data_IF_391494376741
#
_entry.id   IF_391494376741
#
_cell.length_a   1.000
_cell.length_b   1.000
_cell.length_c   1.000
_cell.angle_alpha   90.00
_cell.angle_beta   90.00
_cell.angle_gamma   90.00
#
_symmetry.space_group_name_H-M   'P 1'
#
loop_
_entity.id
_entity.type
_entity.pdbx_description
1 polymer ?
#
# COMPACT_ATOMS: atom_id res chain seq x y z
N UNK A 1 -37.10 40.39 13.49
CA UNK A 1 -36.20 38.94 13.24
C UNK A 1 -35.24 38.74 12.43
N UNK A 2 -35.17 38.86 11.30
CA UNK A 2 -34.48 38.66 10.79
C UNK A 2 -33.13 39.29 10.27
N UNK A 3 -32.58 40.25 10.84
CA UNK A 3 -31.67 41.26 11.15
C UNK A 3 -31.03 40.59 11.89
N UNK A 4 -31.13 39.99 12.91
CA UNK A 4 -30.72 39.73 13.96
C UNK A 4 -29.90 37.70 13.56
N UNK A 5 -31.07 37.19 13.19
CA UNK A 5 -30.47 35.91 12.34
C UNK A 5 -29.42 35.85 11.23
N UNK A 6 -29.12 37.43 10.42
CA UNK A 6 -28.49 37.81 9.53
C UNK A 6 -27.13 37.44 10.40
N UNK A 7 -26.95 38.37 11.20
CA UNK A 7 -26.22 39.14 12.19
C UNK A 7 -25.11 37.59 13.13
N UNK A 8 -26.11 37.20 13.38
CA UNK A 8 -25.56 35.93 13.77
C UNK A 8 -24.97 34.95 12.92
N UNK A 9 -25.77 34.42 11.19
CA UNK A 9 -24.99 33.65 10.20
C UNK A 9 -23.63 34.50 10.11
N UNK A 10 -24.06 35.62 9.86
CA UNK A 10 -22.38 36.47 9.42
C UNK A 10 -21.63 36.16 10.21
N UNK A 11 -21.81 36.08 11.62
CA UNK A 11 -20.95 35.96 12.94
C UNK A 11 -20.10 34.74 13.22
N UNK A 12 -21.16 33.86 12.73
CA UNK A 12 -21.05 32.19 12.54
C UNK A 12 -19.66 31.91 11.56
N UNK A 13 -20.58 32.72 10.26
CA UNK A 13 -19.07 32.45 9.38
C UNK A 13 -18.01 32.87 9.00
N UNK A 14 -18.06 33.97 9.73
CA UNK A 14 -16.23 34.94 10.32
C UNK A 14 -15.60 34.09 11.45
N UNK A 15 -15.78 33.82 12.49
CA UNK A 15 -15.28 32.58 13.19
C UNK A 15 -15.07 31.06 12.73
N UNK A 16 -16.27 30.97 11.84
CA UNK A 16 -15.79 29.64 11.08
C UNK A 16 -14.26 30.20 10.58
N UNK A 17 -14.44 30.96 9.40
CA UNK A 17 -13.62 31.06 8.06
C UNK A 17 -12.26 31.60 9.07
N UNK A 18 -12.03 31.85 10.43
CA UNK A 18 -10.99 32.43 11.01
C UNK A 18 -10.37 30.99 11.65
N UNK A 19 -11.09 30.58 11.89
CA UNK A 19 -10.74 29.30 12.74
C UNK A 19 -10.36 28.67 11.77
N UNK A 20 -10.62 28.03 10.07
CA UNK A 20 -11.00 27.06 9.76
C UNK A 20 -9.08 27.99 8.91
N UNK A 21 -9.01 28.89 8.31
CA UNK A 21 -7.94 30.01 8.27
C UNK A 21 -6.91 29.79 9.21
N UNK A 22 -7.20 29.73 10.80
CA UNK A 22 -5.88 29.72 12.05
C UNK A 22 -5.01 27.80 11.42
N UNK A 23 -6.38 26.98 11.33
CA UNK A 23 -5.74 25.73 11.30
C UNK A 23 -5.12 25.29 10.19
N UNK A 24 -5.56 26.16 8.84
CA UNK A 24 -4.37 25.83 7.70
C UNK A 24 -3.47 26.85 7.77
N UNK A 25 -3.42 27.89 8.61
CA UNK A 25 -2.07 28.64 8.90
C UNK A 25 -0.67 27.64 9.95
N UNK A 26 -1.72 27.14 10.50
CA UNK A 26 -0.78 26.49 11.66
C UNK A 26 -0.48 25.03 10.81
N UNK A 27 -1.36 24.34 10.07
CA UNK A 27 -0.59 23.04 9.33
C UNK A 27 -0.03 23.24 8.43
N UNK A 28 0.20 24.08 7.63
CA UNK A 28 0.82 24.73 6.56
C UNK A 28 2.27 25.53 6.83
N UNK A 29 2.20 26.33 7.73
CA UNK A 29 3.09 27.36 8.32
C UNK A 29 3.72 26.80 9.32
N UNK A 30 3.33 26.90 10.43
CA UNK A 30 4.04 27.02 11.50
C UNK A 30 4.53 25.92 11.97
N UNK A 31 3.44 24.46 12.03
CA UNK A 31 4.07 23.20 12.18
C UNK A 31 5.29 23.21 11.80
N UNK A 32 5.33 22.77 10.19
CA UNK A 32 6.19 22.51 9.55
C UNK A 32 8.01 22.97 9.97
N UNK A 33 7.67 24.65 10.16
CA UNK A 33 8.79 25.11 10.70
C UNK A 33 9.68 25.18 12.03
N UNK A 34 8.02 24.64 13.11
CA UNK A 34 8.36 24.04 14.35
C UNK A 34 9.49 23.03 14.37
N UNK A 35 8.96 22.13 13.62
CA UNK A 35 8.99 20.63 13.37
C UNK A 35 10.74 20.89 13.13
N UNK A 36 11.08 21.87 11.68
CA UNK A 36 12.13 21.66 10.79
C UNK A 36 13.39 22.08 11.76
N UNK A 37 12.72 23.29 12.78
CA UNK A 37 13.89 23.29 13.98
C UNK A 37 14.33 22.42 15.05
N UNK A 38 13.40 21.78 15.49
CA UNK A 38 13.40 20.64 16.45
C UNK A 38 14.53 19.75 15.46
N UNK A 39 13.93 18.37 14.70
CA UNK A 39 14.89 17.71 13.96
C UNK A 39 16.19 18.67 13.70
N UNK A 40 16.87 19.78 13.00
CA UNK A 40 18.08 20.52 12.88
C UNK A 40 18.46 20.41 13.84
N UNK A 41 18.09 21.18 14.71
CA UNK A 41 18.89 20.85 16.43
C UNK A 41 19.22 19.66 17.15
N UNK A 42 18.18 18.71 16.47
CA UNK A 42 19.00 17.13 17.16
C UNK A 42 19.77 16.67 15.60
N UNK A 43 19.92 16.96 14.92
CA UNK A 43 21.48 16.68 13.90
C UNK A 43 21.28 16.21 12.49
N UNK A 44 19.65 16.80 12.33
CA UNK A 44 19.69 16.39 10.89
C UNK A 44 19.32 17.20 9.90
N UNK A 45 20.15 16.62 8.93
CA UNK A 45 20.09 18.02 7.70
C UNK A 45 19.52 17.80 6.36
N UNK A 46 18.64 18.57 5.54
CA UNK A 46 17.75 18.54 4.51
C UNK A 46 17.69 19.83 4.44
N UNK A 47 16.68 19.56 3.16
CA UNK A 47 16.14 20.89 2.75
C UNK A 47 14.89 21.66 3.49
N UNK A 48 15.39 22.91 3.74
CA UNK A 48 14.49 23.95 4.18
C UNK A 48 12.91 23.54 3.52
N UNK A 49 11.87 23.64 4.39
CA UNK A 49 10.58 23.55 3.85
C UNK A 49 10.06 24.47 2.97
N UNK A 50 9.87 24.34 2.10
CA UNK A 50 8.66 24.85 0.82
C UNK A 50 7.80 24.54 0.94
N UNK A 51 6.65 25.76 1.30
CA UNK A 51 5.14 25.65 1.06
C UNK A 51 4.48 25.09 0.33
N UNK A 52 3.55 24.23 1.39
CA UNK A 52 2.63 23.55 0.78
C UNK A 52 3.49 21.76 0.61
N UNK A 53 4.48 21.74 -0.57
CA UNK A 53 4.66 20.73 -1.51
C UNK A 53 5.62 19.97 -0.81
N UNK A 54 6.87 21.05 0.12
CA UNK A 54 7.69 20.33 0.15
C UNK A 54 8.95 19.97 -0.63
N UNK A 55 9.70 19.04 -0.83
CA UNK A 55 10.40 18.70 -1.78
C UNK A 55 9.83 17.45 -2.83
N UNK A 56 8.28 17.62 -2.75
CA UNK A 56 7.60 16.67 -3.41
C UNK A 56 7.54 16.86 -5.57
N UNK A 57 7.43 18.30 -5.57
CA UNK A 57 7.48 18.79 -6.56
C UNK A 57 9.32 18.58 -6.96
N UNK A 58 9.95 18.33 -6.68
CA UNK A 58 11.27 18.63 -7.05
C UNK A 58 11.29 17.05 -6.99
N UNK A 59 11.22 16.04 -6.16
CA UNK A 59 10.75 14.58 -6.48
C UNK A 59 10.35 14.27 -7.43
N UNK A 60 9.22 14.74 -7.77
CA UNK A 60 8.17 14.41 -9.11
C UNK A 60 9.51 14.73 -10.37
N UNK A 61 9.97 15.80 -10.54
CA UNK A 61 11.08 15.80 -11.35
C UNK A 61 12.12 14.99 -11.52
N UNK A 62 13.20 14.79 -10.89
CA UNK A 62 14.23 13.85 -10.09
C UNK A 62 13.41 12.62 -10.80
N UNK A 63 12.11 12.05 -10.27
CA UNK A 63 11.84 10.60 -10.58
C UNK A 63 11.69 10.28 -11.87
N UNK A 64 10.78 11.60 -12.65
CA UNK A 64 11.04 11.51 -14.63
C UNK A 64 12.69 11.36 -15.24
N UNK A 65 13.30 12.18 -14.72
CA UNK A 65 14.55 12.20 -15.42
C UNK A 65 15.16 11.13 -14.71
N UNK A 66 15.23 10.07 -14.05
CA UNK A 66 15.65 9.06 -13.56
C UNK A 66 15.09 8.14 -14.43
N UNK A 67 13.92 8.12 -14.69
CA UNK A 67 12.90 7.23 -15.41
C UNK A 67 13.52 7.67 -17.11
N UNK A 68 13.46 8.54 -17.21
CA UNK A 68 13.55 8.77 -18.78
C UNK A 68 15.12 8.25 -19.50
N UNK A 69 16.22 7.79 -18.19
CA UNK A 69 17.50 7.04 -18.86
C UNK A 69 17.14 5.76 -18.79
N UNK A 70 17.86 5.17 -19.36
CA UNK A 70 18.25 3.49 -19.59
C UNK A 70 19.14 3.25 -18.04
N UNK A 71 18.63 1.96 -17.33
CA UNK A 71 19.51 1.58 -16.78
C UNK A 71 21.22 0.77 -16.71
N UNK A 72 22.04 1.24 -16.40
CA UNK A 72 22.79 -0.23 -16.66
C UNK A 72 22.63 -1.40 -16.08
N UNK A 73 23.25 -2.32 -16.58
CA UNK A 73 23.19 -3.59 -15.98
C UNK A 73 23.39 -3.84 -15.03
N UNK A 74 23.01 -3.30 -13.29
CA UNK A 74 23.78 -3.26 -11.99
C UNK A 74 22.61 -3.30 -11.01
N UNK A 75 23.41 -3.80 -10.14
CA UNK A 75 22.49 -3.84 -8.54
C UNK A 75 22.46 -2.79 -7.97
N UNK A 76 22.71 -1.65 -8.32
CA UNK A 76 22.75 -0.05 -8.00
C UNK A 76 21.22 0.61 -8.55
N UNK A 77 20.45 0.06 -7.95
CA UNK A 77 19.00 0.66 -8.36
C UNK A 77 18.20 1.83 -7.61
N UNK A 78 19.12 2.21 -6.81
CA UNK A 78 18.71 3.19 -5.71
C UNK A 78 18.63 4.65 -6.50
N UNK A 79 19.56 5.00 -6.79
CA UNK A 79 19.30 6.11 -7.86
C UNK A 79 18.08 6.31 -8.46
N UNK A 80 17.87 4.60 -9.08
CA UNK A 80 16.71 4.99 -10.21
C UNK A 80 15.24 4.53 -10.00
N UNK A 81 15.04 4.12 -8.79
CA UNK A 81 14.24 3.31 -8.05
C UNK A 81 13.70 4.82 -7.18
N UNK A 82 14.78 4.97 -6.54
CA UNK A 82 13.75 6.02 -5.43
C UNK A 82 15.25 7.23 -5.44
N UNK A 83 15.00 7.95 -6.43
CA UNK A 83 15.92 8.80 -6.75
C UNK A 83 16.25 10.39 -5.49
N UNK A 84 15.14 10.45 -4.98
CA UNK A 84 14.39 11.50 -4.05
C UNK A 84 15.71 11.59 -2.77
N UNK A 85 15.44 9.89 -2.08
CA UNK A 85 16.32 9.70 -0.96
C UNK A 85 17.24 9.76 -1.38
N UNK A 86 17.77 8.86 -2.47
CA UNK A 86 19.76 8.67 -2.83
C UNK A 86 20.22 10.31 -2.82
N UNK A 87 19.40 11.54 -3.39
CA UNK A 87 20.06 12.83 -3.50
C UNK A 87 19.57 13.45 -2.15
N UNK A 88 19.01 13.22 -1.18
CA UNK A 88 19.27 13.43 0.16
C UNK A 88 20.44 13.08 0.97
N UNK A 89 20.56 11.86 0.79
CA UNK A 89 21.53 11.18 1.28
C UNK A 89 23.13 11.94 0.63
N UNK A 90 23.20 11.83 -0.35
CA UNK A 90 24.29 12.12 -1.39
C UNK A 90 24.47 13.72 -0.64
N UNK A 91 23.51 14.19 -0.59
CA UNK A 91 23.98 15.63 -0.36
C UNK A 91 23.91 16.32 1.44
N UNK A 92 23.49 15.41 1.94
CA UNK A 92 22.72 16.16 3.29
C UNK A 92 23.83 14.71 4.29
N UNK A 93 24.16 13.74 3.76
CA UNK A 93 24.75 13.13 4.74
C UNK A 93 23.51 11.89 5.42
N UNK A 94 24.28 11.02 6.13
CA UNK A 94 23.30 10.07 6.80
C UNK A 94 22.11 10.22 8.08
N UNK A 95 22.25 11.36 8.49
CA UNK A 95 21.43 11.80 9.83
C UNK A 95 20.27 13.16 8.38
N UNK A 96 19.57 12.19 7.39
CA UNK A 96 18.70 13.82 6.84
C UNK A 96 17.18 13.46 7.04
N UNK A 97 16.92 14.63 6.23
CA UNK A 97 15.22 14.41 5.98
C UNK A 97 14.92 14.57 4.95
N UNK A 98 13.93 14.27 4.52
CA UNK A 98 13.33 15.10 3.42
C UNK A 98 11.25 15.45 3.39
N UNK A 99 11.49 16.40 2.77
CA UNK A 99 9.53 16.38 3.09
C UNK A 99 8.55 15.93 2.28
N UNK A 100 7.21 15.15 2.57
CA UNK A 100 6.00 14.98 1.81
C UNK A 100 4.88 16.16 1.92
N UNK A 101 5.14 16.69 0.99
CA UNK A 101 4.49 18.26 1.58
C UNK A 101 4.51 19.06 3.26
N UNK A 102 3.67 19.57 3.97
CA UNK A 102 3.61 19.34 5.34
C UNK A 102 4.32 18.70 6.46
N UNK A 103 4.84 17.09 5.83
CA UNK A 103 5.53 16.43 6.84
C UNK A 103 6.93 16.09 6.21
N UNK A 104 7.37 16.02 7.35
CA UNK A 104 8.85 15.43 7.14
C UNK A 104 9.17 14.31 7.36
N UNK A 105 9.88 13.27 6.27
CA UNK A 105 10.35 12.28 6.99
C UNK A 105 11.55 11.96 7.08
N UNK A 106 12.25 11.46 8.08
CA UNK A 106 13.86 11.18 9.00
C UNK A 106 13.83 9.83 7.53
N UNK A 107 15.47 9.92 7.24
CA UNK A 107 16.13 8.92 6.68
C UNK A 107 16.52 8.25 7.63
N UNK A 108 16.32 7.65 8.13
CA UNK A 108 17.70 6.41 9.53
C UNK A 108 18.23 5.34 8.34
N UNK A 109 19.72 5.44 8.69
CA UNK A 109 20.68 4.50 7.78
C UNK A 109 21.65 3.60 9.06
N UNK A 110 21.25 4.10 10.48
CA UNK A 110 22.18 3.27 11.16
C UNK A 110 21.15 2.12 11.95
N UNK A 111 21.97 0.77 11.30
CA UNK A 111 21.37 -0.25 11.56
C UNK A 111 20.76 -0.96 13.02
N UNK A 112 21.27 0.29 14.34
CA UNK A 112 21.00 0.00 15.76
C UNK A 112 19.66 0.58 15.90
N UNK A 113 19.59 1.90 15.10
CA UNK A 113 18.57 2.72 15.57
C UNK A 113 17.26 1.84 14.65
N UNK A 114 17.76 1.36 13.58
CA UNK A 114 16.84 0.81 13.00
C UNK A 114 15.58 -0.37 13.42
N UNK A 115 16.61 -1.24 14.50
CA UNK A 115 16.53 -2.57 14.52
C UNK A 115 15.80 -2.06 15.94
N UNK A 116 15.83 -0.84 16.81
CA UNK A 116 15.25 0.11 17.63
C UNK A 116 13.67 0.05 17.45
N UNK A 117 13.96 0.75 15.86
CA UNK A 117 12.66 1.57 15.45
C UNK A 117 11.33 0.40 15.21
N UNK A 118 12.08 -0.75 14.87
CA UNK A 118 11.02 -1.44 13.80
C UNK A 118 10.87 -2.52 15.36
N UNK A 119 11.70 -2.62 16.24
CA UNK A 119 11.30 -3.49 17.42
C UNK A 119 10.13 -3.20 18.25
N UNK A 120 10.88 -1.36 18.59
CA UNK A 120 9.74 -0.66 19.37
C UNK A 120 8.57 -0.45 18.82
N UNK A 121 7.51 -1.56 17.89
CA UNK A 121 5.91 -1.37 17.11
C UNK A 121 5.44 -0.49 18.14
N UNK A 122 5.11 -0.62 19.19
CA UNK A 122 3.89 0.61 20.20
C UNK A 122 4.65 1.82 20.14
N UNK A 123 5.65 1.79 19.81
CA UNK A 123 5.95 3.45 19.86
C UNK A 123 5.67 4.03 18.65
N UNK A 124 7.12 3.04 17.83
CA UNK A 124 6.78 3.73 16.31
C UNK A 124 5.63 2.69 15.51
N UNK A 125 4.56 3.66 15.47
CA UNK A 125 3.49 3.40 14.39
C UNK A 125 3.84 3.52 12.88
N UNK A 126 2.86 2.89 11.92
CA UNK A 126 3.25 2.75 10.46
C UNK A 126 2.24 4.65 10.13
N UNK A 127 2.65 4.88 9.71
CA UNK A 127 2.32 6.33 9.03
C UNK A 127 0.69 6.56 8.51
N UNK A 128 -0.12 6.53 8.77
CA UNK A 128 -1.27 6.26 8.27
C UNK A 128 -2.16 7.67 7.48
N UNK A 129 -2.45 7.17 6.31
CA UNK A 129 -2.98 8.37 5.49
C UNK A 129 -4.10 7.74 5.09
N UNK A 130 -5.71 8.45 5.24
CA UNK A 130 -6.71 8.00 4.88
C UNK A 130 -7.05 7.50 3.72
N UNK A 131 -6.28 8.23 2.92
CA UNK A 131 -6.41 7.62 1.21
C UNK A 131 -5.47 6.54 0.91
N UNK A 132 -4.72 5.94 2.17
CA UNK A 132 -4.11 4.57 1.95
C UNK A 132 -4.66 3.71 2.60
N UNK A 133 -5.25 3.96 3.89
CA UNK A 133 -6.44 3.14 4.63
C UNK A 133 -7.25 3.00 4.10
N UNK A 134 -7.68 3.48 3.19
CA UNK A 134 -8.83 3.14 2.26
C UNK A 134 -8.62 2.19 1.44
N UNK A 135 -7.61 2.12 0.71
CA UNK A 135 -6.68 1.13 -0.23
C UNK A 135 -5.95 0.23 -0.33
N UNK A 136 -5.40 0.01 1.23
CA UNK A 136 -4.76 -1.00 1.89
C UNK A 136 -5.01 -0.97 3.80
N UNK A 137 -6.28 -1.61 3.67
CA UNK A 137 -6.67 -2.45 4.87
C UNK A 137 -6.11 -3.35 5.31
N UNK A 138 -7.14 -3.99 6.66
CA UNK A 138 -6.69 -5.19 6.79
C UNK A 138 -4.99 -5.48 7.71
N UNK A 139 -4.33 -6.23 7.46
CA UNK A 139 -3.02 -6.44 8.69
C UNK A 139 -2.25 -5.67 8.08
N UNK A 140 -1.74 -5.20 6.59
CA UNK A 140 -1.32 -3.61 6.27
C UNK A 140 -1.48 -2.31 7.30
N UNK A 141 -2.27 -2.29 7.55
CA UNK A 141 -3.01 -1.00 8.53
C UNK A 141 -3.10 -1.38 9.88
N UNK A 142 -3.14 -2.41 10.39
CA UNK A 142 -3.39 -2.89 11.06
C UNK A 142 -2.34 -2.43 12.26
N UNK A 143 -2.27 -2.59 13.59
CA UNK A 143 -1.49 -1.95 15.13
C UNK A 143 -1.45 -2.47 16.18
N UNK A 144 -0.54 -2.94 16.83
CA UNK A 144 -0.88 -3.53 18.06
C UNK A 144 -1.26 -4.42 18.11
N UNK A 145 -2.02 -5.26 18.78
CA UNK A 145 -2.85 -5.90 19.56
C UNK A 145 -3.32 -6.52 18.30
N UNK A 146 -4.67 -5.64 17.77
CA UNK A 146 -5.09 -5.98 16.56
C UNK A 146 -4.33 -6.99 15.39
N UNK A 147 -3.28 -6.04 15.05
CA UNK A 147 -2.52 -6.42 14.36
C UNK A 147 -1.79 -8.05 14.41
N UNK A 148 -1.43 -8.19 15.93
CA UNK A 148 -0.90 -9.34 16.57
C UNK A 148 -2.10 -10.32 16.44
N UNK A 149 -3.33 -10.31 17.16
CA UNK A 149 -4.11 -11.46 16.35
C UNK A 149 -4.60 -11.92 15.41
N UNK A 150 -5.00 -10.71 13.98
CA UNK A 150 -4.40 -11.30 12.51
C UNK A 150 -3.40 -12.01 12.17
N UNK A 151 -2.14 -11.50 12.62
CA UNK A 151 -1.00 -12.11 12.29
C UNK A 151 -0.93 -13.62 13.09
N UNK A 152 -1.42 -13.71 13.63
CA UNK A 152 -1.24 -15.04 14.60
C UNK A 152 -2.25 -16.10 13.78
N UNK A 153 -3.35 -15.71 13.72
CA UNK A 153 -4.77 -16.10 12.57
C UNK A 153 -4.19 -16.54 11.11
N UNK A 154 -3.19 -16.05 10.97
CA UNK A 154 -2.37 -16.15 9.01
C UNK A 154 -1.46 -16.91 9.04
N UNK A 155 -0.44 -16.81 9.91
CA UNK A 155 0.90 -17.02 10.15
C UNK A 155 1.02 -19.13 9.80
N UNK A 156 -0.26 -19.64 10.84
CA UNK A 156 -0.51 -21.49 10.07
C UNK A 156 -0.79 -21.53 8.49
N UNK A 157 -1.24 -20.54 7.77
CA UNK A 157 -1.06 -20.81 6.52
C UNK A 157 0.16 -20.98 5.31
N UNK A 158 0.95 -20.08 6.22
CA UNK A 158 2.25 -19.87 5.45
C UNK A 158 3.17 -20.80 6.56
N UNK A 159 3.10 -22.03 7.05
CA UNK A 159 4.05 -22.79 7.60
C UNK A 159 4.30 -23.98 5.98
N UNK A 160 5.13 -24.32 6.75
CA UNK A 160 6.83 -25.41 5.62
C UNK A 160 5.36 -26.41 5.07
N UNK A 161 4.78 -27.16 6.17
CA UNK A 161 3.89 -28.11 5.62
C UNK A 161 2.69 -27.58 4.49
N UNK A 162 1.85 -26.47 4.75
CA UNK A 162 1.15 -25.88 3.44
C UNK A 162 1.54 -25.50 2.44
N UNK A 163 3.17 -25.09 2.16
CA UNK A 163 3.82 -24.31 1.32
C UNK A 163 4.25 -25.51 0.37
N UNK A 164 4.56 -26.41 1.07
CA UNK A 164 4.87 -27.59 -0.06
C UNK A 164 3.38 -28.00 -0.82
N UNK A 165 2.19 -27.71 -0.31
CA UNK A 165 1.24 -27.99 -1.28
C UNK A 165 0.80 -26.79 -2.32
N UNK A 166 2.14 -26.02 -2.33
CA UNK A 166 1.71 -24.78 -3.39
C UNK A 166 2.61 -24.87 -4.31
N UNK A 167 3.98 -26.26 -4.54
CA UNK A 167 5.15 -26.04 -5.10
C UNK A 167 4.98 -26.61 -6.57
N UNK A 168 3.34 -27.68 -6.83
CA UNK A 168 2.97 -27.95 -8.17
C UNK A 168 2.22 -27.09 -8.78
N UNK A 169 1.84 -26.21 -8.32
CA UNK A 169 0.80 -24.90 -8.99
C UNK A 169 1.69 -23.67 -9.37
N UNK A 170 3.43 -23.73 -8.41
CA UNK A 170 4.33 -22.54 -8.80
C UNK A 170 4.99 -23.33 -9.70
N UNK A 171 5.14 -24.82 -10.21
CA UNK A 171 5.97 -25.25 -11.21
C UNK A 171 4.54 -25.35 -12.49
N UNK A 172 4.01 -25.52 -12.83
CA UNK A 172 3.09 -25.60 -13.26
C UNK A 172 2.81 -24.04 -14.16
N UNK A 173 2.55 -22.94 -13.03
CA UNK A 173 2.97 -21.30 -13.98
C UNK A 173 3.78 -20.92 -14.17
N UNK A 174 5.17 -21.62 -13.76
CA UNK A 174 6.70 -21.16 -14.34
C UNK A 174 6.44 -22.03 -15.52
N UNK A 175 6.17 -23.18 -15.98
CA UNK A 175 5.98 -24.11 -17.18
C UNK A 175 5.46 -23.76 -18.24
N UNK A 176 4.43 -22.84 -17.86
CA UNK A 176 3.45 -21.68 -18.78
C UNK A 176 4.03 -21.04 -19.27
N UNK A 177 4.46 -20.11 -18.02
CA UNK A 177 4.75 -19.20 -19.07
C UNK A 177 6.42 -19.52 -19.74
N UNK A 178 7.54 -20.76 -19.44
CA UNK A 178 8.60 -20.67 -20.27
C UNK A 178 7.98 -21.21 -21.58
N UNK A 179 7.15 -22.13 -22.00
CA UNK A 179 6.49 -22.43 -23.05
C UNK A 179 5.77 -21.23 -23.87
N UNK A 180 4.99 -20.23 -23.16
CA UNK A 180 5.00 -19.00 -24.25
C UNK A 180 6.61 -18.27 -24.42
N UNK A 181 7.33 -18.13 -23.70
CA UNK A 181 8.76 -18.02 -24.42
C UNK A 181 9.21 -18.83 -25.55
N UNK A 182 9.52 -19.99 -25.42
CA UNK A 182 9.40 -21.02 -26.36
C UNK A 182 9.26 -20.91 -27.56
N UNK A 183 7.55 -20.62 -27.55
CA UNK A 183 6.64 -19.84 -28.81
C UNK A 183 7.33 -19.04 -29.29
N UNK A 184 7.19 -18.26 -28.68
CA UNK A 184 8.38 -16.82 -29.12
C UNK A 184 9.09 -17.19 -30.35
N UNK A 185 10.24 -17.68 -29.15
CA UNK A 185 11.79 -18.21 -29.85
C UNK A 185 11.67 -18.95 -31.38
N UNK A 186 10.72 -19.88 -31.27
CA UNK A 186 10.52 -20.51 -32.63
C UNK A 186 9.91 -20.48 -33.42
N UNK A 187 9.55 -18.63 -33.08
CA UNK A 187 8.57 -18.36 -34.30
C UNK A 187 9.42 -17.12 -34.79
N UNK A 188 10.80 -16.86 -34.20
CA UNK A 188 12.23 -15.86 -34.76
C UNK A 188 13.22 -16.81 -35.02
N UNK A 189 14.47 -16.05 -36.08
CA UNK A 189 15.45 -16.66 -36.18
C UNK A 189 16.34 -17.28 -35.25
N UNK A 190 16.16 -18.02 -33.97
CA UNK A 190 16.68 -18.61 -32.75
C UNK A 190 17.15 -17.60 -31.88
N UNK A 191 16.74 -16.01 -32.08
CA UNK A 191 17.08 -14.95 -31.05
C UNK A 191 15.94 -13.74 -30.91
N UNK A 192 15.45 -13.27 -29.77
CA UNK A 192 14.39 -12.72 -30.06
C UNK A 192 14.63 -11.75 -28.73
N UNK A 193 14.12 -10.60 -28.48
CA UNK A 193 13.99 -9.38 -27.55
C UNK A 193 13.15 -9.81 -26.83
N UNK A 194 13.01 -9.58 -25.53
CA UNK A 194 11.35 -10.28 -25.26
C UNK A 194 11.38 -9.49 -23.73
N UNK A 195 10.28 -8.06 -23.65
CA UNK A 195 9.80 -7.81 -21.93
C UNK A 195 9.27 -9.18 -21.35
N UNK A 196 9.73 -8.98 -20.08
CA UNK A 196 9.60 -10.68 -19.54
C UNK A 196 8.61 -9.68 -18.07
N UNK A 197 8.04 -8.36 -18.22
CA UNK A 197 7.60 -7.94 -17.33
C UNK A 197 6.20 -8.07 -17.14
N UNK A 198 5.58 -8.26 -18.26
CA UNK A 198 4.20 -8.39 -18.13
C UNK A 198 4.38 -10.14 -18.06
N UNK A 199 5.10 -10.98 -18.42
CA UNK A 199 5.10 -12.49 -18.03
C UNK A 199 5.30 -12.57 -16.37
N UNK A 200 5.92 -12.14 -15.98
CA UNK A 200 6.36 -12.63 -14.51
C UNK A 200 5.10 -11.93 -14.02
N UNK A 201 4.69 -10.53 -14.39
CA UNK A 201 3.31 -9.91 -13.35
C UNK A 201 1.99 -11.22 -13.41
N UNK A 202 1.65 -11.91 -14.71
CA UNK A 202 0.82 -12.71 -15.08
C UNK A 202 0.96 -14.57 -14.23
N UNK A 203 2.47 -14.62 -14.34
CA UNK A 203 3.21 -15.71 -13.50
C UNK A 203 2.27 -15.98 -11.51
N UNK A 204 2.70 -14.41 -11.58
CA UNK A 204 3.10 -14.26 -10.07
C UNK A 204 1.20 -14.56 -9.77
N UNK A 205 0.66 -13.74 -10.41
CA UNK A 205 -1.29 -13.09 -10.50
C UNK A 205 -1.32 -14.97 -10.66
N UNK A 206 -1.30 -15.65 -11.03
CA UNK A 206 -1.52 -17.37 -11.45
C UNK A 206 -1.32 -17.94 -10.50
N UNK A 207 -0.20 -17.92 -9.62
CA UNK A 207 0.40 -18.21 -8.89
C UNK A 207 -0.17 -18.49 -7.66
N UNK A 208 -0.61 -17.09 -7.26
CA UNK A 208 -1.55 -16.24 -6.06
C UNK A 208 -3.17 -16.55 -6.38
N UNK A 209 -3.47 -16.14 -7.44
CA UNK A 209 -4.82 -17.13 -7.67
C UNK A 209 -5.48 -18.93 -7.52
N UNK A 210 -4.35 -19.34 -7.77
CA UNK A 210 -4.16 -21.00 -7.74
C UNK A 210 -4.05 -21.41 -6.39
N UNK A 211 -2.75 -20.93 -6.10
CA UNK A 211 -2.63 -21.33 -4.66
C UNK A 211 -3.48 -21.03 -3.12
N UNK A 212 -4.69 -19.61 -3.33
CA UNK A 212 -4.66 -18.81 -2.65
C UNK A 212 -6.41 -19.70 -2.49
N UNK A 213 -6.68 -19.46 -3.74
CA UNK A 213 -8.13 -20.04 -3.88
C UNK A 213 -8.67 -21.21 -4.74
N UNK A 214 -7.59 -21.84 -5.10
CA UNK A 214 -7.74 -23.05 -5.91
C UNK A 214 -8.85 -23.25 -6.86
N UNK A 215 -10.15 -23.55 -6.71
CA UNK A 215 -11.22 -23.73 -7.72
C UNK A 215 -12.16 -22.29 -7.82
N UNK A 216 -11.66 -21.14 -7.27
CA UNK A 216 -11.80 -19.95 -7.86
C UNK A 216 -11.17 -19.48 -8.55
N UNK A 217 -9.97 -20.08 -8.89
CA UNK A 217 -8.52 -18.94 -9.33
C UNK A 217 -9.03 -18.17 -10.34
N UNK A 218 -10.15 -18.43 -11.34
CA UNK A 218 -10.35 -17.11 -12.34
C UNK A 218 -11.40 -16.21 -11.70
N UNK A 219 -11.74 -15.92 -10.73
CA UNK A 219 -12.21 -14.66 -9.81
C UNK A 219 -11.16 -14.07 -9.27
N UNK A 220 -10.33 -14.82 -8.90
CA UNK A 220 -9.05 -14.07 -7.85
C UNK A 220 -8.39 -13.85 -8.83
N UNK A 221 -7.72 -14.21 -10.36
CA UNK A 221 -7.22 -13.39 -11.28
C UNK A 221 -7.68 -12.03 -11.66
N UNK A 222 -9.43 -11.81 -11.68
CA UNK A 222 -10.12 -10.66 -12.02
C UNK A 222 -9.69 -9.71 -10.61
N UNK A 223 -9.46 -10.14 -9.79
CA UNK A 223 -9.28 -9.45 -8.70
C UNK A 223 -7.83 -8.83 -8.46
N UNK A 224 -6.66 -9.66 -8.42
CA UNK A 224 -5.46 -9.83 -8.72
C UNK A 224 -5.61 -8.11 -9.89
N UNK A 225 -6.02 -8.10 -10.76
CA UNK A 225 -6.13 -6.86 -12.05
C UNK A 225 -6.22 -5.78 -11.42
N UNK A 226 -7.53 -6.13 -10.53
CA UNK A 226 -8.29 -4.47 -9.52
C UNK A 226 -7.44 -4.03 -8.37
N UNK A 227 -6.43 -5.00 -7.70
CA UNK A 227 -5.38 -4.88 -6.83
C UNK A 227 -4.21 -4.48 -7.40
N UNK A 228 -3.94 -4.02 -9.01
CA UNK A 228 -2.38 -3.67 -9.68
C UNK A 228 -3.11 -2.79 -10.29
N UNK A 229 -4.47 -2.05 -10.19
CA UNK A 229 -4.94 -0.44 -10.37
C UNK A 229 -4.76 -0.10 -9.40
N UNK A 230 -5.38 -0.64 -7.80
CA UNK A 230 -5.29 0.31 -6.68
C UNK A 230 -3.70 0.39 -5.91
N UNK A 231 -2.77 -0.31 -6.38
CA UNK A 231 -1.27 0.10 -5.99
C UNK A 231 -0.93 1.12 -6.78
N UNK A 232 -1.26 1.15 -8.15
CA UNK A 232 -1.01 2.47 -8.42
C UNK A 232 -1.95 3.84 -8.31
N UNK A 233 -2.97 3.40 -7.26
CA UNK A 233 -3.28 4.86 -7.11
C UNK A 233 -2.76 4.93 -5.50
N UNK A 234 -2.13 3.55 -4.67
CA UNK A 234 -1.45 3.91 -3.35
C UNK A 234 -0.32 4.69 -3.57
N UNK A 235 0.47 4.33 -4.65
CA UNK A 235 2.15 4.61 -4.95
C UNK A 235 1.80 6.23 -5.38
N UNK A 236 0.43 6.36 -6.49
CA UNK A 236 0.36 8.22 -6.63
C UNK A 236 -0.08 8.91 -5.36
N UNK A 237 -1.10 8.03 -4.53
CA UNK A 237 -1.34 9.30 -3.46
C UNK A 237 -0.47 9.40 -2.64
N UNK A 238 0.66 8.36 -1.92
CA UNK A 238 2.22 8.55 -1.46
C UNK A 238 2.79 10.24 -1.89
N UNK A 239 2.87 10.07 -3.33
CA UNK A 239 3.85 10.94 -4.07
C UNK A 239 2.80 12.25 -3.63
N UNK A 240 1.62 12.06 -3.19
CA UNK A 240 1.06 13.62 -3.15
C UNK A 240 1.03 13.99 -2.22
N UNK A 241 0.67 15.51 -1.73
CA UNK A 241 0.36 16.19 -1.05
C UNK A 241 -1.23 15.80 -0.44
N UNK A 242 -1.14 15.09 1.20
CA UNK A 242 -2.34 14.57 1.97
C UNK A 242 -2.77 15.87 2.24
N UNK A 243 -4.02 16.06 1.52
CA UNK A 243 -4.94 17.29 1.93
C UNK A 243 -6.49 16.74 2.77
N UNK A 244 -6.56 17.24 4.19
CA UNK A 244 -7.40 16.39 5.14
C UNK A 244 -9.12 17.29 3.97
N UNK A 245 -9.74 16.17 3.70
CA UNK A 245 -11.48 15.90 3.53
C UNK A 245 -11.12 15.50 2.49
N UNK A 246 -10.34 15.85 1.46
CA UNK A 246 -10.31 15.78 -0.27
C UNK A 246 -10.69 14.27 -0.49
N UNK A 247 -10.61 13.39 0.04
CA UNK A 247 -11.15 11.65 -0.43
C UNK A 247 -13.07 11.63 -0.21
N UNK A 248 -13.50 12.70 0.39
CA UNK A 248 -14.70 12.82 0.40
C UNK A 248 -15.39 13.43 -0.86
N UNK A 249 -14.38 14.41 -1.65
CA UNK A 249 -15.04 15.06 -3.14
C UNK A 249 -15.14 14.25 -4.02
N UNK A 250 -16.07 13.99 -4.77
CA UNK A 250 -16.69 13.37 -5.68
C UNK A 250 -15.90 13.40 -7.15
N UNK A 251 -14.71 12.88 -7.19
CA UNK A 251 -13.50 13.07 -7.86
C UNK A 251 -13.33 11.98 -9.07
N UNK A 252 -13.06 11.47 -10.42
CA UNK A 252 -13.45 10.58 -11.13
C UNK A 252 -11.97 9.88 -10.28
N UNK A 253 -10.75 9.80 -9.76
CA UNK A 253 -9.90 9.00 -8.80
C UNK A 253 -10.97 8.19 -7.61
N UNK A 254 -11.23 9.43 -6.90
CA UNK A 254 -11.99 9.07 -5.65
C UNK A 254 -13.06 7.78 -5.61
N UNK A 255 -14.10 8.17 -6.89
CA UNK A 255 -15.16 7.63 -7.35
C UNK A 255 -14.25 5.78 -8.24
N UNK A 256 -13.08 5.85 -8.47
CA UNK A 256 -13.12 4.82 -9.39
C UNK A 256 -12.62 4.03 -8.04
N UNK A 257 -11.68 4.34 -6.93
CA UNK A 257 -11.39 3.52 -6.04
C UNK A 257 -12.04 3.22 -5.31
N UNK A 258 -13.31 3.75 -4.89
CA UNK A 258 -14.78 3.30 -4.38
C UNK A 258 -14.87 1.96 -5.02
N UNK A 259 -15.43 1.82 -6.31
CA UNK A 259 -15.84 1.30 -6.94
C UNK A 259 -14.78 0.31 -7.28
N UNK A 260 -13.57 0.25 -6.85
CA UNK A 260 -12.71 -0.65 -6.97
C UNK A 260 -12.25 -1.97 -6.11
N UNK A 261 -12.74 -0.96 -4.95
CA UNK A 261 -13.09 -1.59 -3.24
C UNK A 261 -13.91 -2.39 -2.91
N UNK A 262 -15.01 -2.17 -3.87
CA UNK A 262 -16.50 -2.52 -3.72
C UNK A 262 -16.39 -3.68 -4.49
N UNK A 263 -15.74 -3.72 -5.66
CA UNK A 263 -15.67 -4.88 -6.81
C UNK A 263 -15.01 -5.41 -5.70
N UNK A 264 -13.47 -5.60 -4.83
CA UNK A 264 -12.67 -6.53 -4.42
C UNK A 264 -13.56 -7.38 -3.15
N UNK A 265 -14.15 -6.34 -2.44
CA UNK A 265 -15.13 -6.88 -1.68
C UNK A 265 -16.27 -7.48 -1.85
N UNK A 266 -16.91 -7.58 -3.20
CA UNK A 266 -17.65 -8.05 -3.47
C UNK A 266 -16.64 -9.69 -3.99
N UNK A 267 -16.17 -9.62 -5.03
CA UNK A 267 -15.41 -10.93 -5.47
C UNK A 267 -15.10 -11.66 -4.10
N UNK A 268 -14.29 -11.17 -3.42
CA UNK A 268 -13.92 -11.84 -1.84
C UNK A 268 -15.17 -12.88 -1.04
N UNK A 269 -16.13 -12.11 -0.71
CA UNK A 269 -16.83 -12.46 -0.08
C UNK A 269 -17.89 -13.64 -0.88
N UNK A 270 -17.87 -13.45 -2.19
CA UNK A 270 -18.53 -14.45 -2.90
C UNK A 270 -17.84 -15.38 -2.89
N UNK A 271 -16.38 -15.39 -2.89
CA UNK A 271 -15.39 -16.40 -2.73
C UNK A 271 -15.26 -17.18 -1.22
N UNK A 272 -15.36 -16.16 -0.22
CA UNK A 272 -15.52 -16.92 0.82
C UNK A 272 -16.86 -17.71 1.28
N UNK A 273 -18.14 -17.38 0.77
CA UNK A 273 -19.62 -17.84 0.03
C UNK A 273 -19.05 -19.72 0.10
N UNK A 274 -18.95 -19.25 -1.32
CA UNK A 274 -18.63 -20.94 -1.97
C UNK A 274 -18.17 -21.43 -1.13
N UNK A 275 -16.74 -21.31 -0.97
CA UNK A 275 -15.98 -22.06 0.07
C UNK A 275 -16.44 -22.94 1.46
N UNK A 276 -17.73 -21.49 2.05
CA UNK A 276 -18.03 -22.37 3.50
C UNK A 276 -19.32 -23.31 2.79
N UNK A 277 -19.75 -23.09 1.59
CA UNK A 277 -20.71 -24.30 1.34
C UNK A 277 -19.82 -25.24 1.08
N UNK A 278 -18.95 -25.38 0.52
CA UNK A 278 -17.79 -26.75 0.19
C UNK A 278 -17.16 -26.99 1.28
N UNK A 279 -17.12 -26.74 2.35
CA UNK A 279 -16.73 -27.15 3.70
C UNK A 279 -17.88 -27.94 4.26
N UNK A 280 -19.40 -27.57 4.31
CA UNK A 280 -20.76 -28.40 4.43
C UNK A 280 -20.92 -29.93 4.17
N UNK A 281 -20.21 -29.69 2.53
CA UNK A 281 -20.43 -30.77 2.26
C UNK A 281 -18.99 -32.02 1.47
N UNK A 282 -18.05 -31.20 2.97
CA UNK A 282 -17.00 -31.93 3.20
C UNK A 282 -16.07 -32.51 2.01
N UNK A 283 -16.61 -31.35 0.51
CA UNK A 283 -15.38 -31.09 -0.11
C UNK A 283 -14.53 -30.46 -0.26
N UNK A 284 -13.61 -30.86 0.42
CA UNK A 284 -12.04 -30.45 1.01
C UNK A 284 -11.08 -29.77 0.03
N UNK A 285 -10.80 -28.70 0.08
CA UNK A 285 -9.28 -28.33 -0.74
C UNK A 285 -8.86 -27.49 0.67
N UNK A 286 -7.17 -27.76 0.31
CA UNK A 286 -6.33 -27.51 0.88
C UNK A 286 -5.39 -25.86 0.74
N UNK A 287 -6.37 -25.03 -0.09
CA UNK A 287 -5.65 -23.79 -0.43
C UNK A 287 -5.30 -22.79 0.30
N UNK A 288 -5.01 -21.73 0.25
CA UNK A 288 -4.61 -20.70 1.56
C UNK A 288 -6.20 -20.03 2.38
N UNK A 289 -7.21 -20.27 1.56
CA UNK A 289 -8.40 -19.92 1.94
C UNK A 289 -9.12 -20.88 2.87
N UNK A 290 -8.77 -21.98 2.91
CA UNK A 290 -9.37 -23.11 3.08
C UNK A 290 -8.57 -23.58 4.53
N UNK A 291 -7.35 -22.57 4.95
CA UNK A 291 -6.84 -22.58 5.97
C UNK A 291 -7.16 -21.79 6.61
N UNK A 292 -6.92 -20.54 6.09
CA UNK A 292 -7.74 -19.31 6.72
C UNK A 292 -8.44 -19.69 7.59
N UNK A 293 -9.75 -20.14 6.79
CA UNK A 293 -10.73 -20.09 7.45
C UNK A 293 -11.19 -20.76 8.25
N UNK A 294 -10.63 -22.21 8.42
CA UNK A 294 -10.30 -23.47 9.86
C UNK A 294 -9.51 -22.68 11.04
N UNK A 295 -8.87 -21.99 10.63
CA UNK A 295 -7.64 -21.15 12.02
C UNK A 295 -9.21 -20.28 12.13
N UNK A 296 -9.75 -19.45 11.53
CA UNK A 296 -10.57 -18.64 11.93
C UNK A 296 -11.76 -19.57 13.04
N UNK A 297 -12.07 -20.50 12.91
CA UNK A 297 -13.67 -21.33 13.69
C UNK A 297 -12.79 -22.07 14.61
N UNK A 298 -11.44 -22.43 14.37
CA UNK A 298 -10.55 -22.92 15.72
C UNK A 298 -10.36 -22.10 16.13
N UNK A 299 -10.48 -20.66 15.90
CA UNK A 299 -10.39 -19.34 17.19
C UNK A 299 -11.36 -19.05 17.68
N UNK A 300 -12.32 -18.79 17.38
CA UNK A 300 -13.82 -18.28 17.65
C UNK A 300 -15.26 -19.22 18.03
N UNK A 301 -14.84 -20.45 17.33
CA UNK A 301 -16.45 -21.45 16.90
C UNK A 301 -17.17 -21.14 16.42
N UNK A 302 -18.35 -21.65 16.56
CA UNK A 302 -19.55 -21.15 14.89
C UNK A 302 -19.90 -20.41 15.08
N UNK A 303 -19.68 -19.43 15.87
CA UNK A 303 -19.97 -17.48 15.45
C UNK A 303 -18.61 -16.76 14.48
N UNK A 304 -17.75 -17.64 14.15
CA UNK A 304 -16.70 -17.25 13.35
C UNK A 304 -16.68 -16.59 12.66
N UNK A 305 -17.45 -15.81 12.06
CA UNK A 305 -18.05 -14.76 11.07
C UNK A 305 -17.46 -13.38 11.57
N UNK A 306 -16.79 -13.50 12.22
CA UNK A 306 -16.02 -12.05 12.90
C UNK A 306 -14.72 -11.57 11.75
N UNK A 307 -15.00 -12.03 10.40
CA UNK A 307 -13.70 -11.64 9.37
C UNK A 307 -15.00 -10.18 9.03
N UNK A 308 -14.69 -9.28 9.70
CA UNK A 308 -14.81 -8.08 9.17
C UNK A 308 -14.17 -7.06 8.57
N UNK A 309 -13.83 -6.97 7.22
CA UNK A 309 -13.55 -6.24 6.54
C UNK A 309 -13.31 -5.35 6.86
N UNK A 310 -14.59 -4.20 7.43
CA UNK A 310 -14.90 -3.34 8.01
C UNK A 310 -14.43 -3.38 9.80
N UNK A 311 -12.94 -2.68 9.81
CA UNK A 311 -12.74 -1.80 10.91
C UNK A 311 -11.74 -0.73 10.59
#
# INVERSE_FOLDING_TARGET
MDNLMNSLLLSCSVTATLFYGWRILKWLWFTPRSIEKRIRQQGFRGNPYRFFYGDLRESSVTRKEARSKPMLFSHDIVPRVIPTFHKALTNHGENCFVWFGPKPALLVMVPEIIREIVSKHYVFQKPRSPLTTLLAGGLLSLERDEWAKHRRLINPAFHAEKLKHMVPAFHLCCGEMLSKWDEILGSNDGCCEVDVWPYLQTMTSDVFSRTAFGSSYEQARKMSELQREEAKHIMEAHRSVHIPGYRFLPTRFNRRMKETKSEIESILLGMIKERLKAMEEETYSNDLLGVLLESNFKEHGNDGLEMSIEK
#
